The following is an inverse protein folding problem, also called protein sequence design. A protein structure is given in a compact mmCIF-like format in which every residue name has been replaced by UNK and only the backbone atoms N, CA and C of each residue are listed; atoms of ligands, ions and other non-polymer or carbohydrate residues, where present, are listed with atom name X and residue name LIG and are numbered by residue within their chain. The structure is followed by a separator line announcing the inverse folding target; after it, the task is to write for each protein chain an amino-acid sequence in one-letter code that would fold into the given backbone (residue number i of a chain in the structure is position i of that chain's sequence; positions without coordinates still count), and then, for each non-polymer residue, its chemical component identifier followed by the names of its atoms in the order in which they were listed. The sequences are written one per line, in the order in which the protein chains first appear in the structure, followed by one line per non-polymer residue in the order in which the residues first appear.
data_IF_731962975630
#
_entry.id   IF_731962975630
#
_cell.length_a   1.000
_cell.length_b   1.000
_cell.length_c   1.000
_cell.angle_alpha   90.00
_cell.angle_beta   90.00
_cell.angle_gamma   90.00
#
_symmetry.space_group_name_H-M   'P 1'
#
loop_
_entity.id
_entity.type
_entity.pdbx_description
1 polymer ?
#
# COMPACT_ATOMS: atom_id res chain seq x y z
N UNK A 1 -6.80 17.48 22.92
CA UNK A 1 -6.93 18.72 21.19
C UNK A 1 -6.93 17.88 20.47
N UNK A 2 -8.38 17.88 19.91
CA UNK A 2 -8.46 16.82 18.61
C UNK A 2 -9.01 17.92 17.37
N UNK A 3 -7.81 17.57 16.13
CA UNK A 3 -7.68 18.40 15.08
C UNK A 3 -9.15 18.11 14.33
N UNK A 4 -9.71 18.66 14.25
CA UNK A 4 -10.94 19.28 13.73
C UNK A 4 -10.56 18.98 12.10
N UNK A 5 -9.78 17.76 11.35
CA UNK A 5 -10.19 17.84 10.20
C UNK A 5 -11.03 16.85 9.45
N UNK A 6 -12.26 17.62 9.55
CA UNK A 6 -13.48 16.59 8.84
C UNK A 6 -14.61 17.82 8.85
N UNK A 7 -14.34 18.74 7.64
CA UNK A 7 -15.99 18.92 6.58
C UNK A 7 -15.62 19.81 5.80
N UNK A 8 -14.86 19.35 4.93
CA UNK A 8 -14.37 19.99 3.61
C UNK A 8 -14.83 19.18 2.47
N UNK A 9 -16.00 19.13 1.93
CA UNK A 9 -16.46 18.04 0.97
C UNK A 9 -15.44 17.08 0.46
N UNK A 10 -15.55 15.67 0.87
CA UNK A 10 -14.98 14.55 0.49
C UNK A 10 -15.62 14.36 -0.56
N UNK A 11 -16.81 14.46 -0.94
CA UNK A 11 -17.68 13.89 -2.08
C UNK A 11 -16.90 14.61 -3.25
N UNK A 12 -16.33 16.21 -3.38
CA UNK A 12 -15.77 16.42 -4.82
C UNK A 12 -14.20 16.03 -4.89
N UNK A 13 -13.74 15.76 -3.96
CA UNK A 13 -12.43 15.17 -4.12
C UNK A 13 -12.25 13.71 -4.47
N UNK A 14 -13.30 12.52 -4.04
CA UNK A 14 -13.46 11.40 -4.66
C UNK A 14 -13.40 11.36 -6.26
N UNK A 15 -14.32 11.95 -6.91
CA UNK A 15 -14.38 12.24 -8.06
C UNK A 15 -12.97 13.13 -8.86
N UNK A 16 -12.63 14.21 -8.75
CA UNK A 16 -11.89 14.73 -8.90
C UNK A 16 -11.01 14.28 -10.18
N UNK A 17 -10.15 13.14 -9.43
CA UNK A 17 -9.25 12.50 -10.05
C UNK A 17 -9.35 11.23 -11.05
N UNK A 18 -11.15 10.46 -10.87
CA UNK A 18 -11.14 9.92 -11.73
C UNK A 18 -12.12 10.42 -12.76
N UNK A 19 -12.42 11.59 -12.70
CA UNK A 19 -13.28 12.28 -13.73
C UNK A 19 -12.34 13.15 -14.61
N UNK A 20 -10.98 13.69 -14.41
CA UNK A 20 -9.87 13.99 -14.98
C UNK A 20 -9.60 13.00 -15.55
N UNK A 21 -9.14 11.57 -15.43
CA UNK A 21 -8.78 10.42 -15.82
C UNK A 21 -9.70 9.98 -17.02
N UNK A 22 -10.82 9.87 -16.76
CA UNK A 22 -11.99 9.24 -17.66
C UNK A 22 -12.09 10.33 -18.45
N UNK A 23 -11.98 11.54 -18.67
CA UNK A 23 -11.95 12.90 -19.68
C UNK A 23 -10.65 12.89 -20.23
N UNK A 24 -9.59 11.99 -20.12
CA UNK A 24 -8.46 11.94 -21.69
C UNK A 24 -9.12 10.37 -22.04
N UNK A 25 -9.98 10.19 -21.96
CA UNK A 25 -10.15 8.83 -22.21
C UNK A 25 -9.26 7.44 -22.49
N UNK A 26 -8.38 7.15 -21.80
CA UNK A 26 -7.60 6.49 -21.35
C UNK A 26 -7.80 5.24 -20.81
N UNK A 27 -8.24 4.29 -21.38
CA UNK A 27 -8.27 3.20 -21.28
C UNK A 27 -7.33 1.91 -20.23
N UNK A 28 -6.23 2.50 -20.27
CA UNK A 28 -5.01 1.61 -19.77
C UNK A 28 -5.34 2.38 -18.20
N UNK A 29 -6.20 3.36 -17.92
CA UNK A 29 -6.12 3.70 -16.69
C UNK A 29 -7.60 3.21 -15.65
N UNK A 30 -8.21 2.83 -16.24
CA UNK A 30 -9.41 2.14 -15.83
C UNK A 30 -9.75 1.10 -14.25
N UNK A 31 -8.56 0.52 -14.31
CA UNK A 31 -8.11 -0.41 -13.66
C UNK A 31 -7.50 -0.19 -12.79
N UNK A 32 -6.93 0.79 -12.54
CA UNK A 32 -6.32 2.03 -11.32
C UNK A 32 -7.26 3.03 -10.98
N UNK A 33 -7.99 3.17 -11.71
CA UNK A 33 -9.25 4.00 -10.80
C UNK A 33 -10.54 3.26 -10.57
N UNK A 34 -10.58 1.97 -11.03
CA UNK A 34 -11.39 1.37 -10.32
C UNK A 34 -10.82 0.75 -8.61
N UNK A 35 -9.38 0.27 -8.90
CA UNK A 35 -8.45 0.00 -7.70
C UNK A 35 -8.62 1.30 -6.72
N UNK A 36 -8.63 2.42 -7.08
CA UNK A 36 -8.28 3.89 -6.31
C UNK A 36 -9.74 4.44 -5.79
N UNK A 37 -10.72 3.81 -6.44
CA UNK A 37 -12.41 4.18 -5.92
C UNK A 37 -12.41 3.26 -5.26
N UNK A 38 -12.12 1.69 -4.90
CA UNK A 38 -12.68 0.97 -4.44
C UNK A 38 -11.68 1.04 -2.61
N UNK A 39 -10.88 1.53 -2.95
CA UNK A 39 -9.79 1.71 -1.93
C UNK A 39 -9.81 2.96 -0.89
N UNK A 40 -10.31 3.54 -1.56
CA UNK A 40 -10.41 5.20 -1.23
C UNK A 40 -10.52 6.05 0.17
N UNK A 41 -11.62 4.70 0.99
CA UNK A 41 -11.57 4.89 2.21
C UNK A 41 -10.40 4.67 3.25
N UNK A 42 -9.99 3.72 2.79
CA UNK A 42 -9.29 3.03 3.19
C UNK A 42 -7.56 3.61 3.60
N UNK A 43 -7.46 4.54 2.38
CA UNK A 43 -6.31 5.13 1.88
C UNK A 43 -6.57 6.23 2.80
N UNK A 44 -7.64 7.08 2.83
CA UNK A 44 -7.60 8.04 3.72
C UNK A 44 -7.37 7.78 5.01
N UNK A 45 -8.46 6.68 5.79
CA UNK A 45 -7.69 6.25 7.18
C UNK A 45 -6.49 5.99 6.97
N UNK A 46 -5.38 5.34 6.57
CA UNK A 46 -4.00 5.19 6.32
C UNK A 46 -3.56 6.67 7.09
N UNK A 47 -4.06 7.67 6.05
CA UNK A 47 -3.35 9.51 6.28
C UNK A 47 -3.33 9.59 7.74
N UNK A 48 -4.41 9.43 8.04
CA UNK A 48 -5.34 10.02 9.95
C UNK A 48 -4.41 8.53 10.76
N UNK A 49 -3.69 7.97 10.81
CA UNK A 49 -3.07 7.07 11.48
C UNK A 49 -1.28 7.38 11.46
N UNK A 50 -0.79 7.02 12.95
CA UNK A 50 0.33 7.05 13.32
C UNK A 50 1.60 6.25 12.46
N UNK A 51 0.73 4.93 12.51
CA UNK A 51 1.46 4.02 11.45
C UNK A 51 1.80 4.18 10.59
N UNK A 52 3.14 4.02 10.27
CA UNK A 52 3.68 3.97 8.54
C UNK A 52 4.03 2.40 8.37
N UNK A 53 3.99 1.93 6.91
CA UNK A 53 4.35 0.90 6.37
C UNK A 53 5.71 0.62 6.03
N UNK A 54 6.28 1.73 6.38
CA UNK A 54 7.92 1.63 6.16
C UNK A 54 8.49 0.41 7.35
N UNK A 55 8.06 0.22 8.50
CA UNK A 55 8.56 -1.06 9.13
C UNK A 55 8.82 -2.38 8.69
N UNK A 56 7.19 -2.80 8.14
CA UNK A 56 6.52 -3.81 7.35
C UNK A 56 7.40 -3.83 6.08
N UNK A 57 7.97 -2.70 5.20
CA UNK A 57 8.08 -2.50 4.29
C UNK A 57 9.80 -3.27 4.21
N UNK A 58 10.74 -2.46 5.45
CA UNK A 58 11.74 -2.63 5.76
C UNK A 58 12.06 -4.41 5.91
N UNK A 59 11.31 -4.88 6.82
CA UNK A 59 11.12 -6.34 7.04
C UNK A 59 10.84 -7.36 5.61
N UNK A 60 10.21 -6.67 4.74
CA UNK A 60 9.85 -7.51 3.57
C UNK A 60 10.99 -7.20 2.52
N UNK A 61 12.06 -6.02 2.40
CA UNK A 61 13.13 -6.18 2.00
C UNK A 61 13.93 -7.26 2.28
N UNK A 62 14.07 -7.12 3.58
CA UNK A 62 15.04 -8.34 4.67
C UNK A 62 15.08 -9.70 4.02
N UNK A 63 13.58 -9.82 4.01
CA UNK A 63 13.51 -11.33 3.31
C UNK A 63 13.46 -11.54 1.66
N UNK A 64 13.56 -10.52 1.32
CA UNK A 64 13.93 -10.51 -0.02
C UNK A 64 15.57 -10.73 -0.12
N UNK A 65 15.96 -9.91 -0.05
CA UNK A 65 17.69 -10.21 0.30
C UNK A 65 17.97 -11.44 0.85
N UNK A 66 17.44 -12.20 1.81
CA UNK A 66 17.77 -13.27 2.55
C UNK A 66 17.36 -14.37 1.43
N UNK A 67 16.59 -14.26 0.75
CA UNK A 67 15.87 -15.09 -0.62
C UNK A 67 16.74 -14.95 -1.66
N UNK A 68 17.51 -13.70 -2.30
CA UNK A 68 18.44 -14.25 -2.64
C UNK A 68 19.70 -14.39 -2.50
N UNK A 69 20.12 -14.27 -0.98
CA UNK A 69 21.41 -14.69 -0.70
C UNK A 69 21.21 -16.82 -0.76
N UNK A 70 20.02 -17.10 -0.68
CA UNK A 70 20.24 -18.29 -0.53
C UNK A 70 20.09 -19.44 -1.55
N UNK A 71 20.78 -19.14 -2.44
CA UNK A 71 20.41 -19.59 -4.21
C UNK A 71 19.45 -20.44 -4.44
N UNK A 72 18.55 -20.49 -4.33
CA UNK A 72 16.98 -21.51 -3.77
C UNK A 72 16.98 -22.35 -2.10
N UNK A 73 16.14 -22.04 -1.84
CA UNK A 73 15.40 -22.20 -0.42
C UNK A 73 14.83 -23.64 -0.40
N UNK A 74 15.12 -25.07 -0.82
CA UNK A 74 15.03 -26.03 -0.75
C UNK A 74 14.10 -26.91 0.21
N UNK A 75 14.35 -25.92 1.66
CA UNK A 75 13.35 -26.14 2.57
C UNK A 75 12.67 -24.80 3.42
N UNK A 76 11.53 -25.09 3.54
CA UNK A 76 10.96 -24.09 4.33
C UNK A 76 10.71 -23.71 5.50
N UNK A 77 11.29 -24.53 6.73
CA UNK A 77 11.20 -24.76 7.68
C UNK A 77 12.87 -24.16 7.88
N UNK A 78 13.68 -23.96 7.03
CA UNK A 78 15.10 -23.48 7.04
C UNK A 78 15.03 -21.92 6.68
N UNK A 79 14.21 -22.06 6.09
CA UNK A 79 14.25 -20.30 5.36
C UNK A 79 13.30 -19.53 6.51
N UNK A 80 12.28 -20.02 7.05
CA UNK A 80 11.50 -19.39 8.49
C UNK A 80 12.16 -19.39 9.60
N UNK A 81 13.10 -20.39 10.01
CA UNK A 81 13.92 -20.34 11.25
C UNK A 81 15.22 -18.95 11.09
N UNK A 82 15.67 -18.94 9.49
CA UNK A 82 16.56 -17.57 9.16
C UNK A 82 15.48 -16.57 9.40
N UNK A 83 14.27 -16.15 8.95
CA UNK A 83 13.66 -15.32 9.15
C UNK A 83 13.58 -14.75 10.11
N UNK A 84 13.21 -15.60 10.97
CA UNK A 84 12.64 -15.14 12.68
C UNK A 84 14.27 -15.20 13.40
N UNK A 85 15.20 -15.76 12.86
CA UNK A 85 16.98 -15.10 13.55
C UNK A 85 17.08 -13.51 12.68
N UNK A 86 16.68 -13.33 12.16
CA UNK A 86 17.13 -12.22 11.11
C UNK A 86 16.30 -11.05 11.21
N UNK A 87 15.30 -11.02 11.93
CA UNK A 87 14.03 -9.95 11.60
C UNK A 87 14.10 -10.05 13.43
#
# INVERSE_FOLDING_TARGET
MGTKFCHINLHSSKYCCSNLARSFNLREFDDCIRAFTNWFEYILNSLDTPYTNGFVEGKNNRIKVLKRNAYGVQNFERFRKRILLSC
#
